data_IF_794984360190
#
_entry.id   IF_794984360190
#
_cell.length_a   1.000
_cell.length_b   1.000
_cell.length_c   1.000
_cell.angle_alpha   90.00
_cell.angle_beta   90.00
_cell.angle_gamma   90.00
#
_symmetry.space_group_name_H-M   'P 1'
#
loop_
_entity.id
_entity.type
_entity.pdbx_description
1 polymer ?
#
# COMPACT_ATOMS: atom_id res chain seq x y z
N UNK A 1 8.50 -39.76 43.59
CA UNK A 1 7.76 -38.83 42.55
C UNK A 1 9.05 -37.83 42.87
N UNK A 2 9.57 -37.71 41.12
CA UNK A 2 10.76 -36.59 41.65
C UNK A 2 9.83 -35.59 40.83
N UNK A 3 10.36 -35.02 41.20
CA UNK A 3 9.73 -33.01 41.13
C UNK A 3 10.37 -32.59 40.29
N UNK A 4 9.65 -32.31 38.52
CA UNK A 4 10.08 -31.84 37.30
C UNK A 4 10.45 -30.23 38.02
N UNK A 5 11.74 -29.51 37.84
CA UNK A 5 11.73 -28.36 37.68
C UNK A 5 11.26 -27.33 36.17
N UNK A 6 10.03 -26.62 36.32
CA UNK A 6 9.19 -26.15 35.04
C UNK A 6 10.13 -25.39 34.54
N UNK A 7 10.07 -24.73 33.14
CA UNK A 7 11.02 -24.36 31.94
C UNK A 7 11.02 -22.79 32.47
N UNK A 8 12.37 -22.16 32.76
CA UNK A 8 12.62 -20.73 32.90
C UNK A 8 12.50 -20.06 31.41
N UNK A 9 11.61 -19.30 31.44
CA UNK A 9 11.37 -18.24 29.89
C UNK A 9 12.49 -17.15 30.23
N UNK A 10 13.73 -17.45 29.51
CA UNK A 10 14.62 -16.55 29.41
C UNK A 10 13.62 -15.27 28.29
N UNK A 11 13.68 -13.59 29.27
CA UNK A 11 13.39 -12.77 28.45
C UNK A 11 14.17 -12.47 27.19
N UNK A 12 13.95 -11.85 25.99
CA UNK A 12 14.72 -11.53 25.57
C UNK A 12 15.33 -10.51 25.97
N UNK A 13 16.67 -10.58 25.03
CA UNK A 13 17.68 -9.48 25.42
C UNK A 13 17.14 -7.78 24.64
N UNK A 14 16.95 -6.87 25.78
CA UNK A 14 16.84 -5.31 25.29
C UNK A 14 17.78 -4.55 24.24
N UNK A 15 19.05 -5.62 24.10
CA UNK A 15 19.80 -5.30 22.99
C UNK A 15 19.73 -5.51 21.67
N UNK A 16 19.07 -6.52 21.11
CA UNK A 16 18.43 -7.16 19.89
C UNK A 16 17.09 -5.93 19.27
N UNK A 17 16.39 -5.70 20.65
CA UNK A 17 15.35 -4.53 20.18
C UNK A 17 15.69 -3.23 19.84
N UNK A 18 16.45 -2.44 20.51
CA UNK A 18 17.02 -1.52 19.55
C UNK A 18 17.88 -1.32 18.58
N UNK A 19 18.32 -2.53 18.18
CA UNK A 19 19.26 -2.11 16.58
C UNK A 19 18.49 -2.19 15.43
N UNK A 20 16.51 -3.02 15.68
CA UNK A 20 15.82 -2.93 14.99
C UNK A 20 15.18 -1.69 14.69
N UNK A 21 14.76 -0.77 15.32
CA UNK A 21 13.89 0.39 15.75
C UNK A 21 14.68 1.39 14.71
N UNK A 22 16.12 1.41 14.51
CA UNK A 22 16.81 2.11 13.49
C UNK A 22 16.94 2.23 12.12
N UNK A 23 16.87 0.36 11.87
CA UNK A 23 16.97 0.63 10.82
C UNK A 23 15.99 0.72 9.60
N UNK A 24 14.90 0.98 9.95
CA UNK A 24 13.66 1.50 9.09
C UNK A 24 13.90 3.13 8.59
N UNK A 25 14.10 3.64 9.80
CA UNK A 25 14.61 4.71 9.52
C UNK A 25 15.93 5.56 8.52
N UNK A 26 16.70 4.50 9.06
CA UNK A 26 17.78 4.67 8.33
C UNK A 26 18.32 4.02 6.80
N UNK A 27 17.21 3.24 6.41
CA UNK A 27 16.89 2.85 5.26
C UNK A 27 15.64 3.96 4.42
N UNK A 28 15.52 4.33 5.35
CA UNK A 28 14.26 5.64 4.69
C UNK A 28 15.33 6.69 4.30
N UNK A 29 16.29 7.37 5.09
CA UNK A 29 16.87 8.06 5.04
C UNK A 29 18.03 7.65 3.78
N UNK A 30 18.36 6.91 3.76
CA UNK A 30 19.10 6.39 2.69
C UNK A 30 18.35 6.70 1.52
N UNK A 31 17.24 5.64 0.96
CA UNK A 31 16.04 6.08 -0.08
C UNK A 31 16.58 7.64 -0.60
N UNK A 32 15.99 8.45 0.08
CA UNK A 32 15.56 9.55 0.02
C UNK A 32 16.63 11.12 -0.20
N UNK A 33 17.84 9.91 0.21
CA UNK A 33 19.00 10.77 0.00
C UNK A 33 20.12 11.42 -1.56
N UNK A 34 20.71 12.02 -1.57
CA UNK A 34 20.97 12.32 -2.94
C UNK A 34 21.57 11.32 -3.88
N UNK A 35 21.89 10.01 -3.20
CA UNK A 35 22.40 8.64 -4.08
C UNK A 35 21.70 7.75 -3.81
N UNK A 36 20.25 7.58 -3.13
CA UNK A 36 19.24 7.26 -2.68
C UNK A 36 18.38 6.33 -4.22
N UNK A 37 17.78 5.85 -3.30
CA UNK A 37 16.79 4.77 -4.43
C UNK A 37 16.38 5.44 -5.57
N UNK A 38 15.80 6.55 -4.76
CA UNK A 38 14.79 8.05 -5.57
C UNK A 38 15.44 7.96 -6.66
N UNK A 39 16.63 8.43 -6.36
CA UNK A 39 17.65 9.65 -6.61
C UNK A 39 18.31 8.72 -8.19
N UNK A 40 18.70 7.46 -8.42
CA UNK A 40 18.99 6.58 -9.02
C UNK A 40 17.95 6.64 -9.97
N UNK A 41 16.66 6.34 -9.78
CA UNK A 41 16.21 5.79 -10.92
C UNK A 41 15.45 7.20 -11.53
N UNK A 42 15.52 8.68 -11.03
CA UNK A 42 14.81 9.69 -11.65
C UNK A 42 15.88 10.28 -11.43
N UNK A 43 16.87 11.03 -13.10
CA UNK A 43 17.40 12.19 -12.86
C UNK A 43 17.20 13.60 -13.04
N UNK A 44 15.87 13.86 -12.75
CA UNK A 44 14.93 14.91 -12.55
C UNK A 44 14.93 14.50 -10.76
N UNK A 45 15.42 13.75 -9.97
CA UNK A 45 15.09 13.83 -8.48
C UNK A 45 15.50 15.37 -7.94
N UNK A 46 14.45 15.62 -7.15
CA UNK A 46 15.28 16.69 -5.81
C UNK A 46 14.69 16.26 -4.92
N UNK A 47 15.85 16.11 -3.72
CA UNK A 47 15.81 15.92 -3.04
C UNK A 47 14.89 17.11 -1.90
N UNK A 48 13.87 16.95 -1.11
CA UNK A 48 13.17 17.59 -0.69
C UNK A 48 12.95 17.86 1.01
N UNK A 49 13.70 18.53 1.34
CA UNK A 49 13.46 18.44 3.17
C UNK A 49 12.11 17.97 3.88
N UNK A 50 10.91 19.26 3.50
CA UNK A 50 9.63 18.65 4.38
C UNK A 50 8.95 17.13 3.86
N UNK A 51 9.56 16.10 2.40
CA UNK A 51 8.87 15.43 1.60
C UNK A 51 10.10 14.04 2.96
N UNK A 52 11.40 14.48 3.20
CA UNK A 52 11.98 13.52 3.49
C UNK A 52 11.86 13.68 5.30
N UNK A 53 11.60 14.76 5.49
CA UNK A 53 10.86 14.46 6.92
C UNK A 53 10.22 13.91 7.50
N UNK A 54 8.53 13.84 6.39
CA UNK A 54 7.71 13.56 6.85
C UNK A 54 7.64 11.97 6.79
N UNK A 55 8.70 11.16 5.55
CA UNK A 55 9.01 10.12 5.36
C UNK A 55 9.86 9.50 6.84
N UNK A 56 10.91 9.92 7.35
CA UNK A 56 11.40 10.12 8.80
C UNK A 56 10.20 9.81 9.53
N UNK A 57 9.56 10.54 9.56
CA UNK A 57 8.52 10.73 11.15
C UNK A 57 7.45 9.51 11.06
N UNK A 58 7.23 9.10 9.84
CA UNK A 58 6.36 7.95 9.04
C UNK A 58 6.87 6.51 9.97
N UNK A 59 8.35 6.68 9.06
CA UNK A 59 9.49 5.27 9.50
C UNK A 59 9.09 5.11 11.47
N UNK A 60 9.87 6.22 12.17
CA UNK A 60 9.27 6.38 13.37
C UNK A 60 8.03 5.85 13.68
N UNK A 61 7.05 6.48 13.56
CA UNK A 61 5.62 5.68 13.80
C UNK A 61 5.15 4.23 13.51
N UNK A 62 5.68 3.68 12.02
CA UNK A 62 5.30 2.45 12.03
C UNK A 62 6.40 1.47 13.11
N UNK A 63 7.75 1.95 13.35
CA UNK A 63 8.68 0.46 14.17
C UNK A 63 7.92 0.95 16.17
N UNK A 64 7.56 2.23 16.08
CA UNK A 64 7.17 2.47 17.37
C UNK A 64 5.70 1.80 17.41
N UNK A 65 4.63 1.34 16.70
CA UNK A 65 3.36 1.33 16.16
C UNK A 65 2.55 2.44 16.80
N UNK A 66 2.56 3.47 16.84
CA UNK A 66 2.39 4.96 16.97
C UNK A 66 1.24 5.48 16.15
N UNK A 67 0.58 6.38 16.32
CA UNK A 67 -0.21 7.73 16.06
C UNK A 67 0.30 8.23 15.23
N UNK A 68 0.44 8.93 14.03
CA UNK A 68 1.00 10.07 13.26
C UNK A 68 -0.22 10.62 12.91
N UNK A 69 -0.20 12.20 13.03
CA UNK A 69 -0.51 12.86 12.16
C UNK A 69 -0.11 13.62 11.71
N UNK A 70 -0.01 14.17 10.21
CA UNK A 70 1.03 14.82 9.22
C UNK A 70 -0.09 15.66 8.58
N UNK A 71 -0.14 17.44 8.77
CA UNK A 71 -0.44 17.70 7.91
C UNK A 71 1.06 18.76 6.85
N UNK A 72 0.42 18.50 5.69
CA UNK A 72 1.78 18.95 4.49
C UNK A 72 1.30 19.43 3.68
N UNK A 73 1.27 20.29 3.34
CA UNK A 73 0.89 21.28 1.84
C UNK A 73 1.46 20.15 0.29
N UNK A 74 0.56 21.18 -0.46
CA UNK A 74 0.32 20.89 -2.12
C UNK A 74 1.91 20.14 -2.62
N UNK A 75 2.41 19.65 -3.48
CA UNK A 75 3.24 19.29 -3.97
C UNK A 75 4.65 18.64 -2.87
N UNK A 76 4.74 18.95 -1.79
CA UNK A 76 5.78 18.37 -1.19
C UNK A 76 5.70 16.51 -1.69
N UNK A 77 5.52 16.13 -1.83
CA UNK A 77 5.13 14.87 -2.61
C UNK A 77 4.82 13.73 -1.52
N UNK A 78 4.34 14.25 -1.11
CA UNK A 78 3.18 13.16 0.08
C UNK A 78 3.14 11.74 -0.24
N UNK A 79 3.08 11.29 -1.67
CA UNK A 79 2.60 9.53 -1.89
C UNK A 79 4.30 9.21 -1.71
N UNK A 80 4.90 9.55 -1.67
CA UNK A 80 6.71 9.01 -1.98
C UNK A 80 6.50 8.69 -0.31
N UNK A 81 6.79 9.99 0.64
CA UNK A 81 6.69 10.10 1.72
C UNK A 81 6.41 8.71 2.62
N UNK A 82 5.47 8.49 2.24
CA UNK A 82 4.59 7.25 3.01
C UNK A 82 4.81 6.04 2.26
N UNK A 83 4.66 6.05 1.17
CA UNK A 83 4.77 4.84 0.44
C UNK A 83 6.57 4.25 0.57
N UNK A 84 7.67 4.98 0.31
CA UNK A 84 8.81 4.50 1.19
C UNK A 84 8.94 4.04 1.94
N UNK A 85 8.81 4.02 3.48
CA UNK A 85 9.02 3.82 4.58
C UNK A 85 7.77 2.67 4.75
N UNK A 86 6.27 2.34 4.07
CA UNK A 86 5.38 1.43 4.36
C UNK A 86 6.39 0.23 3.27
N UNK A 87 6.75 0.25 2.09
CA UNK A 87 7.68 -1.07 1.70
C UNK A 87 8.92 -1.37 2.16
N UNK A 88 9.32 -0.56 2.92
CA UNK A 88 10.63 -0.62 3.45
C UNK A 88 10.84 -1.61 4.90
N UNK A 89 9.32 -1.20 5.32
CA UNK A 89 9.09 -2.28 6.49
C UNK A 89 9.12 -3.23 6.51
N UNK A 90 8.24 -4.29 5.53
CA UNK A 90 8.15 -5.28 5.25
C UNK A 90 6.61 -5.88 6.05
N UNK A 91 5.96 -4.88 6.58
CA UNK A 91 4.61 -5.26 7.35
C UNK A 91 3.74 -4.96 6.64
N UNK A 92 2.59 -5.93 6.62
CA UNK A 92 1.31 -5.66 6.30
C UNK A 92 1.17 -3.83 6.00
N UNK A 93 0.90 -3.27 5.19
CA UNK A 93 0.21 -1.91 5.32
C UNK A 93 -1.05 -2.23 4.84
N UNK A 94 -1.74 -1.22 5.12
CA UNK A 94 -3.66 -1.22 4.57
C UNK A 94 -3.53 0.57 3.99
N UNK A 95 -3.61 1.33 2.94
CA UNK A 95 -3.61 2.67 2.53
C UNK A 95 -5.10 2.51 2.00
N UNK A 96 -5.75 3.71 2.50
CA UNK A 96 -7.20 4.20 2.59
C UNK A 96 -7.30 5.72 1.92
N UNK A 97 -7.56 5.65 0.84
CA UNK A 97 -7.78 7.10 0.09
C UNK A 97 -9.11 7.13 -0.45
N UNK A 98 -9.57 8.57 -0.69
CA UNK A 98 -10.78 9.17 -0.61
C UNK A 98 -11.48 9.14 -1.81
N UNK A 99 -10.48 8.74 -2.81
CA UNK A 99 -11.07 8.74 -4.39
C UNK A 99 -10.46 7.77 -4.87
N UNK A 100 -11.49 7.04 -6.50
CA UNK A 100 -10.98 6.10 -6.70
C UNK A 100 -9.64 6.60 -7.70
N UNK A 101 -9.83 7.68 -8.39
CA UNK A 101 -8.84 8.11 -8.68
C UNK A 101 -7.19 8.50 -8.37
N UNK A 102 -7.36 8.69 -6.93
CA UNK A 102 -5.99 8.58 -6.11
C UNK A 102 -5.70 7.23 -5.95
N UNK A 103 -6.71 6.26 -5.83
CA UNK A 103 -6.52 4.69 -5.72
C UNK A 103 -5.65 3.75 -6.97
N UNK A 104 -6.42 4.24 -8.08
CA UNK A 104 -6.01 3.67 -9.81
C UNK A 104 -4.52 4.64 -9.54
N UNK A 105 -4.21 5.92 -9.53
CA UNK A 105 -3.10 6.43 -9.61
C UNK A 105 -1.83 5.45 -8.52
N UNK A 106 -2.23 5.56 -7.12
CA UNK A 106 -1.67 4.93 -6.59
C UNK A 106 -1.16 3.30 -7.10
N UNK A 107 -1.80 2.25 -7.03
CA UNK A 107 -2.01 1.14 -7.80
C UNK A 107 -0.79 1.16 -8.84
N UNK A 108 -1.22 1.92 -10.01
CA UNK A 108 -1.09 1.66 -11.46
C UNK A 108 0.42 2.35 -11.77
N UNK A 109 0.35 3.62 -10.87
CA UNK A 109 1.58 4.37 -11.41
C UNK A 109 2.59 4.61 -10.22
N UNK A 110 2.49 4.79 -8.84
CA UNK A 110 3.43 5.46 -7.71
C UNK A 110 3.94 4.12 -7.44
N UNK A 111 3.14 3.48 -6.74
CA UNK A 111 3.66 1.60 -6.05
C UNK A 111 4.42 0.87 -7.01
N UNK A 112 4.41 0.61 -8.23
CA UNK A 112 5.36 0.33 -9.35
C UNK A 112 6.43 0.97 -9.49
N UNK A 113 6.50 1.89 -9.38
CA UNK A 113 8.01 2.86 -9.52
C UNK A 113 8.39 2.93 -8.25
N UNK A 114 7.62 3.08 -7.66
CA UNK A 114 8.64 3.22 -5.85
C UNK A 114 9.45 1.55 -5.58
N UNK A 115 8.30 0.54 -5.55
CA UNK A 115 8.66 -0.49 -6.06
C UNK A 115 10.33 -0.90 -6.75
N UNK A 116 10.02 -0.41 -8.16
CA UNK A 116 11.36 -0.36 -8.49
C UNK A 116 12.10 0.02 -8.48
N UNK A 117 12.01 1.39 -8.00
CA UNK A 117 13.18 2.33 -7.18
C UNK A 117 13.76 1.41 -5.96
N UNK A 118 12.88 0.87 -4.90
CA UNK A 118 13.67 0.09 -3.87
C UNK A 118 13.96 -1.17 -4.12
N UNK A 119 13.72 -1.84 -5.44
CA UNK A 119 14.32 -2.99 -5.72
C UNK A 119 12.97 -3.61 -4.91
N UNK A 120 12.06 -3.38 -4.09
CA UNK A 120 11.00 -4.22 -3.60
C UNK A 120 10.00 -4.81 -4.38
N UNK A 121 9.79 -6.54 -3.82
CA UNK A 121 8.91 -7.23 -4.12
C UNK A 121 7.48 -7.70 -3.48
N UNK A 122 7.24 -7.03 -2.74
CA UNK A 122 6.13 -6.61 -1.89
C UNK A 122 4.92 -6.96 -2.58
N UNK A 123 4.03 -7.86 -2.52
CA UNK A 123 2.68 -7.97 -2.76
C UNK A 123 1.64 -6.89 -2.92
N UNK A 124 0.89 -6.32 -3.96
CA UNK A 124 -0.06 -5.11 -3.63
C UNK A 124 -1.14 -5.79 -4.25
N UNK A 125 -2.52 -5.85 -3.49
CA UNK A 125 -3.56 -5.54 -3.89
C UNK A 125 -4.54 -3.94 -3.83
N UNK A 126 -5.26 -4.28 -4.84
CA UNK A 126 -6.55 -3.05 -4.48
C UNK A 126 -7.68 -3.33 -4.01
N UNK A 127 -8.24 -3.19 -3.31
CA UNK A 127 -9.60 -3.49 -2.96
C UNK A 127 -10.40 -2.06 -2.83
N UNK A 128 -11.45 -1.97 -4.08
CA UNK A 128 -12.31 -0.94 -3.85
C UNK A 128 -13.99 -1.34 -3.00
N UNK A 129 -14.77 -0.38 -2.96
CA UNK A 129 -15.91 -0.41 -2.48
C UNK A 129 -16.77 -1.72 -3.45
N UNK A 130 -17.58 -2.36 -2.40
CA UNK A 130 -18.49 -3.28 -3.42
C UNK A 130 -19.30 -3.08 -4.26
N UNK A 131 -19.62 -1.38 -4.42
CA UNK A 131 -20.21 -0.88 -6.16
C UNK A 131 -19.73 -0.43 -6.83
N UNK A 132 -18.59 -1.10 -6.86
CA UNK A 132 -17.44 -1.01 -7.95
C UNK A 132 -17.16 -2.43 -8.70
N UNK A 133 -17.51 -3.49 -7.79
CA UNK A 133 -17.83 -4.97 -8.44
C UNK A 133 -19.00 -5.20 -9.26
N UNK A 134 -18.98 -6.19 -10.36
CA UNK A 134 -19.81 -6.49 -10.81
C UNK A 134 -20.44 -7.77 -9.89
N UNK A 135 -21.72 -7.62 -9.85
CA UNK A 135 -22.29 -9.04 -8.53
C UNK A 135 -22.81 -10.10 -9.66
N UNK A 136 -22.20 -11.11 -9.87
CA UNK A 136 -22.50 -12.39 -10.91
C UNK A 136 -24.00 -13.22 -10.16
N UNK A 137 -24.40 -13.18 -9.67
CA UNK A 137 -25.81 -13.10 -9.05
C UNK A 137 -26.89 -12.07 -9.51
N UNK A 138 -26.58 -10.77 -9.15
CA UNK A 138 -27.63 -9.87 -10.02
C UNK A 138 -27.23 -9.71 -11.09
N UNK A 139 -26.60 -9.98 -11.87
CA UNK A 139 -26.11 -9.52 -13.46
C UNK A 139 -27.00 -11.02 -13.76
N UNK A 140 -26.99 -12.41 -13.73
CA UNK A 140 -27.59 -13.29 -14.30
C UNK A 140 -29.35 -13.61 -14.24
N UNK A 141 -29.43 -12.60 -12.69
CA UNK A 141 -31.17 -12.19 -12.47
C UNK A 141 -31.18 -11.04 -13.53
N UNK A 142 -31.22 -9.98 -13.81
CA UNK A 142 -30.99 -9.59 -14.97
C UNK A 142 -30.90 -9.49 -15.99
N UNK A 143 -30.58 -10.50 -16.84
CA UNK A 143 -30.48 -10.82 -17.73
C UNK A 143 -31.16 -11.92 -18.26
N UNK A 144 -31.54 -12.52 -17.16
CA UNK A 144 -32.86 -13.98 -17.11
C UNK A 144 -34.55 -12.91 -16.85
N UNK A 145 -34.64 -12.45 -16.16
CA UNK A 145 -36.20 -11.59 -15.66
C UNK A 145 -35.95 -10.15 -15.87
N UNK A 146 -35.02 -9.92 -16.49
CA UNK A 146 -35.45 -8.21 -16.53
C UNK A 146 -36.09 -7.65 -17.21
N UNK A 147 -37.04 -6.67 -16.93
CA UNK A 147 -37.56 -5.90 -17.73
C UNK A 147 -37.21 -4.53 -18.17
N UNK A 148 -36.55 -4.02 -19.47
CA UNK A 148 -35.86 -3.10 -19.46
C UNK A 148 -36.49 -2.31 -20.52
N UNK A 149 -36.67 -0.99 -20.01
CA UNK A 149 -37.65 -0.07 -20.47
C UNK A 149 -36.67 0.44 -22.33
N UNK A 150 -35.35 0.37 -22.13
CA UNK A 150 -34.14 0.69 -23.50
C UNK A 150 -33.62 -1.03 -23.63
N UNK A 151 -34.00 -1.01 -24.89
CA UNK A 151 -33.64 -2.26 -25.82
C UNK A 151 -32.56 -2.39 -25.76
N UNK A 152 -31.43 -1.73 -25.50
CA UNK A 152 -30.15 -1.85 -25.44
C UNK A 152 -29.54 -2.57 -24.55
N UNK A 153 -29.69 -2.09 -23.73
CA UNK A 153 -29.75 -2.55 -22.15
C UNK A 153 -28.76 -4.57 -21.99
N UNK A 154 -30.24 -5.08 -22.55
CA UNK A 154 -29.66 -6.67 -22.54
C UNK A 154 -28.10 -6.99 -23.47
N UNK A 155 -28.16 -6.24 -24.68
CA UNK A 155 -27.25 -6.45 -25.30
C UNK A 155 -25.61 -6.28 -24.47
N UNK A 156 -25.69 -4.70 -23.43
CA UNK A 156 -24.68 -4.28 -23.18
C UNK A 156 -24.52 -5.06 -21.67
N UNK A 157 -25.57 -6.00 -21.03
CA UNK A 157 -25.31 -6.58 -19.68
C UNK A 157 -24.70 -8.13 -20.46
N UNK A 158 -24.69 -8.51 -21.79
CA UNK A 158 -23.80 -9.78 -22.48
C UNK A 158 -22.41 -9.02 -22.34
N UNK A 159 -22.20 -8.37 -22.75
CA UNK A 159 -20.74 -7.73 -22.92
C UNK A 159 -20.44 -7.61 -21.60
N UNK A 160 -20.94 -7.21 -20.38
CA UNK A 160 -19.86 -7.25 -19.31
C UNK A 160 -20.14 -8.71 -18.56
N UNK A 161 -21.22 -9.56 -18.63
CA UNK A 161 -21.23 -10.97 -18.21
C UNK A 161 -19.93 -11.40 -19.21
N UNK A 162 -19.89 -11.67 -20.46
CA UNK A 162 -18.11 -12.12 -21.09
C UNK A 162 -17.08 -11.15 -20.47
N UNK A 163 -17.23 -9.85 -20.16
CA UNK A 163 -15.96 -9.36 -19.27
C UNK A 163 -15.81 -9.80 -18.30
N UNK A 164 -16.81 -10.09 -17.55
CA UNK A 164 -17.16 -10.58 -15.88
C UNK A 164 -16.17 -12.06 -15.75
N UNK A 165 -16.59 -12.50 -16.81
CA UNK A 165 -16.18 -14.36 -16.83
C UNK A 165 -14.46 -14.21 -17.39
N UNK A 166 -14.35 -13.45 -18.07
CA UNK A 166 -12.67 -13.26 -18.52
C UNK A 166 -11.73 -12.29 -17.34
N UNK A 167 -12.94 -11.52 -16.22
CA UNK A 167 -11.61 -11.15 -15.40
C UNK A 167 -11.41 -11.65 -14.58
N UNK A 168 -9.65 -12.13 -14.02
CA UNK A 168 -9.60 -12.75 -12.65
C UNK A 168 -9.72 -11.75 -11.82
N UNK A 169 -10.60 -12.07 -10.70
CA UNK A 169 -10.86 -11.29 -9.62
C UNK A 169 -9.50 -11.42 -8.58
#
# INVERSE_FOLDING_TARGET
MPDTPAPTLSSPSTAEEADTDDALLEATRTAFGPRGALARQDSGYRQRPGQQEMAEAIADAIDAQAVLMVDAGTGIGKTFAYLVPALLSGKRVLLSTATRQLQDQLHQRDVPRIRQALGSDAAVAVLKGRANYVCPVHLSRALRDGRFRDPQIPARLRVIERFAALSET
#
